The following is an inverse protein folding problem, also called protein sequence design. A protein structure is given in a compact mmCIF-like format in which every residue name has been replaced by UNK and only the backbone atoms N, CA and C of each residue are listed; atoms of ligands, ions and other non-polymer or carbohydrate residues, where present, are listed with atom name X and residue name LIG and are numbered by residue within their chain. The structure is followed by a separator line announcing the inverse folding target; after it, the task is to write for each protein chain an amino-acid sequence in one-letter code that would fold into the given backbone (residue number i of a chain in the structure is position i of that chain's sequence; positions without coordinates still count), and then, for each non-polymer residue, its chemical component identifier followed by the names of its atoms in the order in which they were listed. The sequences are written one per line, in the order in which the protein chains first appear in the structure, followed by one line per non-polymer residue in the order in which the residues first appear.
data_IF_451918122689
#
_entry.id   IF_451918122689
#
_cell.length_a   1.000
_cell.length_b   1.000
_cell.length_c   1.000
_cell.angle_alpha   90.00
_cell.angle_beta   90.00
_cell.angle_gamma   90.00
#
_symmetry.space_group_name_H-M   'P 1'
#
loop_
_entity.id
_entity.type
_entity.pdbx_description
1 polymer ?
#
# COMPACT_ATOMS: atom_id res chain seq x y z
N UNK A 1 1.03 15.00 -15.13
CA UNK A 1 -0.10 16.55 -14.01
C UNK A 1 -0.69 15.40 -13.22
N UNK A 2 -0.75 15.88 -12.14
CA UNK A 2 -1.34 15.18 -10.76
C UNK A 2 -2.74 15.12 -11.06
N UNK A 3 -3.23 13.44 -10.74
CA UNK A 3 -4.82 13.89 -11.33
C UNK A 3 -6.09 14.21 -10.36
N UNK A 4 -5.53 15.44 -9.49
CA UNK A 4 -6.09 16.19 -8.31
C UNK A 4 -7.03 17.25 -8.97
N UNK A 5 -8.76 17.10 -9.19
CA UNK A 5 -9.23 18.28 -9.26
C UNK A 5 -8.96 18.93 -7.70
N UNK A 6 -8.97 20.29 -8.22
CA UNK A 6 -8.38 21.35 -6.93
C UNK A 6 -9.46 22.07 -7.30
N UNK A 7 -10.21 22.70 -6.19
CA UNK A 7 -11.17 23.29 -5.92
C UNK A 7 -11.41 24.27 -4.86
N UNK A 8 -10.58 25.40 -4.56
CA UNK A 8 -10.00 26.50 -3.43
C UNK A 8 -8.96 26.04 -3.07
N UNK A 9 -9.49 25.79 -1.27
CA UNK A 9 -8.84 25.11 -0.34
C UNK A 9 -9.09 23.19 0.15
N UNK A 10 -9.94 22.80 -1.09
CA UNK A 10 -10.02 21.01 -1.56
C UNK A 10 -9.29 20.70 -2.99
N UNK A 11 -9.31 19.28 -2.33
CA UNK A 11 -8.69 18.64 -3.75
C UNK A 11 -9.51 17.21 -3.72
N UNK A 12 -9.91 17.22 -4.77
CA UNK A 12 -10.75 15.54 -5.24
C UNK A 12 -9.44 14.30 -6.14
N UNK A 13 -9.47 13.39 -5.79
CA UNK A 13 -9.24 12.52 -6.88
C UNK A 13 -9.79 10.88 -6.49
N UNK A 14 -10.02 10.36 -7.58
CA UNK A 14 -10.46 8.87 -7.51
C UNK A 14 -9.14 8.11 -7.29
N UNK A 15 -8.99 7.40 -6.50
CA UNK A 15 -7.81 6.78 -6.63
C UNK A 15 -8.10 4.78 -5.49
N UNK A 16 -7.99 3.91 -6.78
CA UNK A 16 -7.84 2.61 -6.69
C UNK A 16 -9.68 2.12 -6.20
N UNK A 17 -10.81 3.09 -7.42
CA UNK A 17 -12.24 2.99 -7.01
C UNK A 17 -12.64 3.96 -5.76
N UNK A 18 -12.10 4.40 -4.56
CA UNK A 18 -12.10 5.17 -3.91
C UNK A 18 -12.23 6.54 -3.87
N UNK A 19 -12.97 7.44 -4.09
CA UNK A 19 -13.14 9.07 -4.07
C UNK A 19 -12.26 9.78 -2.88
N UNK A 20 -11.36 10.30 -3.10
CA UNK A 20 -10.35 10.91 -1.61
C UNK A 20 -10.46 12.18 -2.15
N UNK A 21 -10.91 12.73 -1.24
CA UNK A 21 -11.26 14.44 -0.50
C UNK A 21 -10.26 14.97 0.75
N UNK A 22 -9.18 15.90 0.00
CA UNK A 22 -7.93 16.49 0.39
C UNK A 22 -8.17 18.10 0.95
N UNK A 23 -8.62 18.34 2.26
CA UNK A 23 -8.66 20.20 2.42
C UNK A 23 -7.24 20.06 2.83
N UNK A 24 -6.85 21.82 2.85
CA UNK A 24 -5.87 22.48 2.96
C UNK A 24 -5.64 22.21 4.76
N UNK A 25 -7.11 21.84 5.51
CA UNK A 25 -6.44 21.76 6.91
C UNK A 25 -5.60 22.78 7.54
N UNK A 26 -4.54 21.93 8.50
CA UNK A 26 -3.33 22.74 9.14
C UNK A 26 -2.17 22.68 8.17
N UNK A 27 -2.28 22.25 7.04
CA UNK A 27 -0.90 22.89 5.91
C UNK A 27 -1.18 24.15 5.19
N UNK A 28 0.03 24.69 5.00
CA UNK A 28 0.01 26.29 4.47
C UNK A 28 -0.90 25.97 3.19
N UNK A 29 -0.59 25.11 2.39
CA UNK A 29 -1.36 24.95 1.00
C UNK A 29 -1.96 23.75 0.87
N UNK A 30 -3.03 23.51 -0.11
CA UNK A 30 -4.04 22.36 -0.72
C UNK A 30 -2.66 21.52 -0.95
N UNK A 31 -1.82 22.05 -2.14
CA UNK A 31 -0.53 21.09 -2.38
C UNK A 31 0.23 20.64 -1.40
N UNK A 32 0.37 20.77 -0.18
CA UNK A 32 1.25 20.62 0.63
C UNK A 32 0.69 19.15 1.46
N UNK A 33 -0.76 19.72 1.37
CA UNK A 33 -1.61 18.61 2.08
C UNK A 33 -1.52 17.47 0.78
N UNK A 34 -1.93 17.69 -0.26
CA UNK A 34 -1.98 16.56 -1.22
C UNK A 34 -0.23 15.79 -1.19
N UNK A 35 0.71 16.65 -1.19
CA UNK A 35 2.22 15.69 -1.12
C UNK A 35 1.98 15.05 0.06
N UNK A 36 1.83 15.74 1.47
CA UNK A 36 1.74 14.35 2.53
C UNK A 36 0.57 13.57 2.80
N UNK A 37 -0.48 13.16 1.92
CA UNK A 37 -1.38 12.49 1.61
C UNK A 37 -0.71 11.37 0.46
N UNK A 38 -0.04 11.47 -0.49
CA UNK A 38 0.61 10.81 -1.55
C UNK A 38 1.99 10.27 -1.14
N UNK A 39 2.86 11.02 0.30
CA UNK A 39 3.70 10.34 1.09
C UNK A 39 3.31 9.58 1.58
N UNK A 40 2.03 9.40 2.60
CA UNK A 40 1.84 8.67 3.38
C UNK A 40 1.22 7.45 2.66
N UNK A 41 0.24 7.64 1.45
CA UNK A 41 -0.06 6.17 0.32
C UNK A 41 1.20 5.81 0.04
N UNK A 42 1.97 6.44 -0.42
CA UNK A 42 3.43 5.16 -0.64
C UNK A 42 4.08 4.73 0.13
N UNK A 43 4.30 5.35 1.58
CA UNK A 43 4.40 4.27 2.64
C UNK A 43 3.75 3.18 2.85
N UNK A 44 2.30 3.59 2.81
CA UNK A 44 1.19 2.13 2.84
C UNK A 44 1.29 1.57 2.06
N UNK A 45 1.97 1.47 0.67
CA UNK A 45 1.50 0.50 -0.52
C UNK A 45 3.03 0.07 -0.26
N UNK A 46 3.94 0.43 0.49
CA UNK A 46 5.22 -0.36 0.36
C UNK A 46 5.65 -0.66 1.71
N UNK A 47 4.38 -0.83 2.68
CA UNK A 47 4.53 -1.39 3.73
C UNK A 47 3.28 -2.82 3.46
N UNK A 48 2.55 -2.95 2.65
CA UNK A 48 1.37 -3.84 2.14
C UNK A 48 2.45 -4.73 1.82
N UNK A 49 3.03 -4.34 0.00
CA UNK A 49 3.96 -5.23 -0.33
C UNK A 49 4.96 -6.23 0.23
N UNK A 50 5.54 -5.87 1.15
CA UNK A 50 6.52 -6.42 2.02
C UNK A 50 5.98 -7.44 3.27
N UNK A 51 4.99 -6.94 3.55
CA UNK A 51 3.88 -7.67 4.14
C UNK A 51 3.50 -9.03 3.21
N UNK A 52 2.83 -9.03 2.01
CA UNK A 52 2.64 -9.69 0.85
C UNK A 52 3.95 -10.53 0.20
N UNK A 53 5.04 -9.80 0.42
CA UNK A 53 6.47 -11.04 -0.11
C UNK A 53 6.29 -12.18 1.60
N UNK A 54 6.34 -11.42 2.78
CA UNK A 54 7.21 -11.84 3.62
C UNK A 54 6.10 -13.31 4.19
N UNK A 55 4.47 -13.16 3.93
CA UNK A 55 3.62 -13.80 3.52
C UNK A 55 3.60 -15.36 2.47
N UNK A 56 4.30 -14.87 1.32
CA UNK A 56 4.54 -15.71 -0.04
C UNK A 56 5.91 -16.68 0.88
N UNK A 57 7.02 -15.78 1.10
CA UNK A 57 8.36 -16.66 1.45
C UNK A 57 7.83 -17.56 2.44
N UNK A 58 6.91 -17.46 3.63
CA UNK A 58 6.44 -18.18 4.53
C UNK A 58 5.59 -19.46 3.98
N UNK A 59 4.77 -19.15 2.82
CA UNK A 59 3.86 -20.27 2.20
C UNK A 59 4.99 -21.07 1.50
N UNK A 60 5.67 -20.51 0.94
CA UNK A 60 6.76 -21.11 -0.20
C UNK A 60 8.18 -22.37 1.12
N UNK A 61 8.18 -21.47 2.18
CA UNK A 61 9.16 -22.17 3.39
C UNK A 61 8.00 -23.93 3.57
N UNK A 62 6.81 -23.64 4.18
CA UNK A 62 6.21 -24.18 4.63
C UNK A 62 5.96 -25.64 3.67
N UNK A 63 5.82 -25.08 2.36
CA UNK A 63 5.49 -26.15 1.25
C UNK A 63 6.92 -27.09 1.28
N UNK A 64 8.05 -26.49 1.15
CA UNK A 64 9.16 -27.42 0.67
C UNK A 64 9.31 -28.09 2.37
N UNK A 65 9.37 -27.94 3.40
CA UNK A 65 9.30 -28.55 4.68
C UNK A 65 8.05 -29.68 4.28
N UNK A 66 6.37 -29.62 4.19
CA UNK A 66 5.94 -30.57 3.73
C UNK A 66 6.34 -31.51 2.87
N UNK A 67 6.90 -31.28 1.65
CA UNK A 67 7.72 -31.73 1.03
C UNK A 67 8.78 -32.68 1.08
N UNK A 68 9.84 -32.09 2.42
CA UNK A 68 10.93 -32.99 2.36
C UNK A 68 10.47 -34.28 3.49
N UNK A 69 9.29 -33.99 4.16
CA UNK A 69 8.99 -34.58 5.51
C UNK A 69 8.29 -35.55 4.70
N UNK A 70 7.66 -35.52 3.52
CA UNK A 70 6.70 -36.84 2.54
C UNK A 70 7.56 -37.49 1.80
N UNK A 71 9.01 -37.22 1.97
CA UNK A 71 9.78 -37.81 0.66
C UNK A 71 10.84 -38.98 1.55
N UNK A 72 10.93 -38.80 2.67
CA UNK A 72 11.28 -40.24 3.38
C UNK A 72 10.34 -41.02 4.13
N UNK A 73 9.80 -41.86 3.68
CA UNK A 73 8.39 -42.78 4.76
C UNK A 73 9.79 -43.35 5.23
N UNK A 74 9.30 -43.49 7.09
CA UNK A 74 9.57 -43.95 8.26
C UNK A 74 9.95 -45.47 7.63
N UNK A 75 11.42 -46.09 7.69
CA UNK A 75 11.75 -47.34 7.69
C UNK A 75 11.14 -48.03 8.84
#
# INVERSE_FOLDING_TARGET
MSGWHVLGDMATRRVNGRDVRITTGDFPSIQAAIESWEAGERARQAHDLREMGRLVDSAIARLQRHHAEHRDPPR
#
